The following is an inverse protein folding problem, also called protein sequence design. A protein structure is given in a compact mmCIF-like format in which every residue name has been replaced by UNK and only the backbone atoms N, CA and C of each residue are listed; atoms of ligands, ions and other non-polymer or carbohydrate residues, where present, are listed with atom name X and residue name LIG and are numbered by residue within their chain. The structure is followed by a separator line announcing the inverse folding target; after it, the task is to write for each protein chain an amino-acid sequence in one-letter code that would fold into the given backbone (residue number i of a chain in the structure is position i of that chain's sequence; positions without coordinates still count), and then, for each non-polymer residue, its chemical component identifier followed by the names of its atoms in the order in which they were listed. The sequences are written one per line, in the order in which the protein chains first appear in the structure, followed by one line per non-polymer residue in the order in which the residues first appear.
data_IF_507529147073
#
_entry.id   IF_507529147073
#
_cell.length_a   1.000
_cell.length_b   1.000
_cell.length_c   1.000
_cell.angle_alpha   90.00
_cell.angle_beta   90.00
_cell.angle_gamma   90.00
#
_symmetry.space_group_name_H-M   'P 1'
#
loop_
_entity.id
_entity.type
_entity.pdbx_description
1 polymer ?
#
# COMPACT_ATOMS: atom_id res chain seq x y z
N UNK A 1 15.30 -0.58 -17.93
CA UNK A 1 13.65 -1.13 -18.45
C UNK A 1 12.06 -0.80 -17.71
N UNK A 2 11.36 0.05 -17.78
CA UNK A 2 10.21 0.53 -17.30
C UNK A 2 9.30 -0.97 -16.29
N UNK A 3 9.15 -1.21 -15.51
CA UNK A 3 7.93 -2.04 -15.40
C UNK A 3 6.83 -1.60 -15.86
N UNK A 4 6.32 -2.99 -16.80
CA UNK A 4 4.88 -3.10 -17.10
C UNK A 4 3.76 -3.24 -16.34
N UNK A 5 3.00 -2.52 -15.92
CA UNK A 5 1.62 -2.39 -15.11
C UNK A 5 0.84 -3.32 -15.98
N UNK A 6 -0.06 -4.58 -14.87
CA UNK A 6 -0.49 -5.91 -14.93
C UNK A 6 -1.74 -4.65 -14.69
N UNK A 7 -3.13 -4.80 -15.86
CA UNK A 7 -3.84 -4.38 -15.71
C UNK A 7 -5.49 -5.49 -15.58
N UNK A 8 -6.34 -5.50 -14.84
CA UNK A 8 -7.71 -6.16 -15.61
C UNK A 8 -9.31 -5.03 -15.79
N UNK A 9 -9.75 -5.16 -16.42
CA UNK A 9 -11.13 -4.87 -17.25
C UNK A 9 -12.19 -5.16 -16.98
N UNK A 10 -12.85 -4.89 -16.18
CA UNK A 10 -14.78 -5.33 -15.47
C UNK A 10 -15.66 -4.41 -15.68
N UNK A 11 -16.52 -4.95 -16.99
CA UNK A 11 -17.44 -3.81 -16.96
C UNK A 11 -18.87 -4.92 -17.76
N UNK A 12 -19.80 -4.71 -17.23
CA UNK A 12 -21.04 -5.96 -17.73
C UNK A 12 -21.33 -5.76 -18.55
N UNK A 13 -20.62 -4.19 -19.70
CA UNK A 13 -21.13 -4.04 -21.32
C UNK A 13 -20.06 -4.68 -22.16
N UNK A 14 -20.39 -5.88 -22.70
CA UNK A 14 -18.69 -6.03 -23.59
C UNK A 14 -18.29 -4.91 -24.69
N UNK A 15 -19.63 -4.22 -25.05
CA UNK A 15 -18.26 -3.11 -25.98
C UNK A 15 -17.82 -2.32 -24.81
N UNK A 16 -18.30 -1.84 -23.80
CA UNK A 16 -17.02 -0.85 -23.16
C UNK A 16 -15.94 -1.79 -22.31
N UNK A 17 -15.36 -2.96 -22.25
CA UNK A 17 -14.44 -4.24 -22.14
C UNK A 17 -13.82 -3.55 -23.54
N UNK A 18 -14.47 -3.98 -24.73
CA UNK A 18 -13.29 -3.98 -26.01
C UNK A 18 -12.84 -2.76 -26.31
N UNK A 19 -13.06 -1.25 -25.98
CA UNK A 19 -13.10 -0.11 -26.24
C UNK A 19 -12.02 0.33 -25.08
N UNK A 20 -12.07 0.17 -23.74
CA UNK A 20 -11.19 0.02 -22.79
C UNK A 20 -9.71 -0.61 -23.09
N UNK A 21 -10.11 -2.10 -23.51
CA UNK A 21 -8.60 -3.15 -23.85
C UNK A 21 -8.27 -2.29 -24.95
N UNK A 22 -8.62 -1.88 -26.03
CA UNK A 22 -8.32 -1.60 -27.26
C UNK A 22 -7.67 -0.14 -26.94
N UNK A 23 -8.10 0.76 -25.93
CA UNK A 23 -7.28 1.75 -25.68
C UNK A 23 -6.22 1.52 -24.85
N UNK A 24 -6.04 0.38 -24.37
CA UNK A 24 -5.00 -0.20 -23.04
C UNK A 24 -4.08 -0.71 -23.74
N UNK A 25 -4.72 -1.58 -25.15
CA UNK A 25 -3.23 -1.62 -26.00
C UNK A 25 -2.56 -0.69 -26.66
N UNK A 26 -2.75 0.41 -26.85
CA UNK A 26 -2.09 1.65 -27.66
C UNK A 26 -1.50 2.16 -26.69
N UNK A 27 -1.55 1.82 -25.08
CA UNK A 27 -0.31 2.55 -24.09
C UNK A 27 0.79 1.30 -23.91
N UNK A 28 1.95 1.48 -24.65
CA UNK A 28 2.97 0.17 -24.08
C UNK A 28 3.34 -0.40 -22.66
N UNK A 29 3.00 0.84 -21.85
CA UNK A 29 3.13 0.03 -20.28
C UNK A 29 2.06 -0.59 -19.89
N UNK A 30 1.05 -0.60 -20.51
CA UNK A 30 -0.03 -1.55 -19.69
C UNK A 30 0.03 -2.83 -20.12
N UNK A 31 -0.47 -4.03 -19.67
CA UNK A 31 -0.66 -5.25 -19.43
C UNK A 31 -1.64 -6.00 -19.31
N UNK A 32 -2.77 -6.07 -19.97
CA UNK A 32 -4.42 -6.42 -19.85
C UNK A 32 -3.87 -8.09 -19.78
N UNK A 33 -4.08 -8.35 -18.36
CA UNK A 33 -4.05 -10.06 -17.77
C UNK A 33 -5.63 -10.38 -17.90
N UNK A 34 -7.25 -10.01 -17.62
CA UNK A 34 -8.01 -10.07 -17.77
C UNK A 34 -8.78 -8.76 -18.59
N UNK A 35 -9.76 -8.85 -19.40
CA UNK A 35 -10.76 -8.02 -19.74
C UNK A 35 -12.57 -8.99 -19.73
N UNK A 36 -13.23 -8.77 -19.15
CA UNK A 36 -14.60 -9.35 -19.50
C UNK A 36 -15.53 -8.64 -18.53
N UNK A 37 -17.15 -9.53 -18.15
CA UNK A 37 -17.71 -9.26 -17.60
C UNK A 37 -18.25 -10.32 -16.49
N UNK A 38 -17.05 -11.43 -16.03
CA UNK A 38 -17.38 -12.21 -15.46
C UNK A 38 -16.78 -11.56 -13.94
N UNK A 39 -17.04 -11.28 -13.02
CA UNK A 39 -16.61 -10.84 -11.95
C UNK A 39 -15.80 -12.18 -10.89
N UNK A 40 -16.35 -13.37 -11.15
CA UNK A 40 -15.49 -13.91 -10.44
C UNK A 40 -14.49 -14.76 -10.75
N UNK A 41 -14.50 -14.91 -12.32
CA UNK A 41 -13.17 -14.99 -12.86
C UNK A 41 -11.74 -14.10 -12.58
N UNK A 42 -12.56 -12.69 -12.56
CA UNK A 42 -11.66 -11.45 -12.38
C UNK A 42 -11.15 -11.51 -10.70
N UNK A 43 -12.01 -12.16 -9.60
CA UNK A 43 -11.43 -12.65 -8.59
C UNK A 43 -10.60 -13.57 -8.48
N UNK A 44 -10.79 -14.62 -9.14
CA UNK A 44 -9.58 -15.44 -9.54
C UNK A 44 -8.14 -15.19 -9.86
N UNK A 45 -8.29 -14.06 -11.03
CA UNK A 45 -7.28 -13.21 -11.51
C UNK A 45 -6.49 -12.45 -10.79
N UNK A 46 -7.49 -11.76 -9.48
CA UNK A 46 -6.51 -11.04 -8.62
C UNK A 46 -6.14 -11.64 -7.43
N UNK A 47 -6.56 -12.84 -6.96
CA UNK A 47 -5.59 -14.17 -6.06
C UNK A 47 -4.58 -14.74 -6.67
N UNK A 48 -4.08 -15.09 -8.04
CA UNK A 48 -2.87 -15.58 -8.84
C UNK A 48 -2.27 -14.93 -9.11
N UNK A 49 -2.89 -13.67 -9.65
CA UNK A 49 -1.90 -12.41 -10.37
C UNK A 49 -1.20 -11.57 -9.53
N UNK A 50 -0.56 -10.98 -9.99
CA UNK A 50 -0.08 -9.20 -9.21
C UNK A 50 -0.39 -8.27 -10.37
N UNK A 51 -1.85 -8.06 -9.73
CA UNK A 51 -2.32 -6.61 -10.71
C UNK A 51 -2.17 -5.71 -9.88
N UNK A 52 -1.76 -4.63 -11.08
CA UNK A 52 -1.25 -3.05 -10.22
C UNK A 52 -2.21 -2.05 -10.38
N UNK A 53 -3.18 -2.39 -11.36
CA UNK A 53 -4.76 -1.42 -11.90
C UNK A 53 -6.07 -2.36 -12.13
N UNK A 54 -6.79 -1.71 -11.70
CA UNK A 54 -8.32 -2.41 -12.17
C UNK A 54 -9.21 -1.12 -12.58
N UNK A 55 -9.58 -1.56 -14.18
CA UNK A 55 -10.79 -0.86 -14.65
C UNK A 55 -11.91 -1.32 -14.37
N UNK A 56 -13.15 -0.79 -13.64
CA UNK A 56 -13.92 -1.34 -13.02
C UNK A 56 -15.08 -0.27 -13.42
N UNK A 57 -16.44 -1.19 -13.72
CA UNK A 57 -17.21 -0.28 -13.91
C UNK A 57 -18.12 -0.60 -12.28
N UNK A 58 -19.27 0.54 -12.26
CA UNK A 58 -19.63 0.35 -10.75
C UNK A 58 -21.20 -0.55 -11.14
N UNK A 59 -21.74 -0.25 -12.12
CA UNK A 59 -22.83 -0.66 -12.14
C UNK A 59 -23.15 -2.57 -12.72
N UNK A 60 -22.53 -3.42 -11.87
CA UNK A 60 -22.85 -5.20 -13.05
C UNK A 60 -23.68 -5.78 -11.91
N UNK A 61 -24.30 -6.76 -12.25
CA UNK A 61 -24.99 -8.17 -11.80
C UNK A 61 -23.85 -8.77 -11.40
N UNK A 62 -24.60 -9.08 -10.32
CA UNK A 62 -23.93 -10.03 -8.87
C UNK A 62 -23.47 -9.50 -8.15
N UNK A 63 -22.31 -8.54 -8.62
CA UNK A 63 -21.60 -7.76 -7.45
C UNK A 63 -21.31 -6.45 -8.07
N UNK A 64 -21.55 -5.21 -7.61
CA UNK A 64 -21.02 -4.22 -8.27
C UNK A 64 -19.97 -3.78 -7.91
N UNK A 65 -19.25 -2.68 -8.49
CA UNK A 65 -17.89 -2.23 -8.78
C UNK A 65 -17.69 -1.40 -7.09
N UNK A 66 -18.41 -0.61 -6.26
CA UNK A 66 -18.19 -0.88 -5.05
C UNK A 66 -18.05 -1.73 -3.87
N UNK A 67 -19.06 -2.67 -4.16
CA UNK A 67 -18.79 -3.80 -3.49
C UNK A 67 -17.63 -4.91 -3.86
N UNK A 68 -16.94 -4.76 -4.91
CA UNK A 68 -16.15 -5.06 -4.93
C UNK A 68 -14.41 -4.63 -4.25
N UNK A 69 -14.73 -3.12 -4.58
CA UNK A 69 -13.99 -2.69 -4.02
C UNK A 69 -13.68 -2.23 -2.71
N UNK A 70 -14.79 -2.41 -1.45
CA UNK A 70 -15.30 -2.85 -0.14
C UNK A 70 -14.16 -3.92 0.10
N UNK A 71 -14.17 -5.03 -0.79
CA UNK A 71 -14.06 -6.73 -0.42
C UNK A 71 -12.59 -6.64 -0.29
N UNK A 72 -11.92 -5.56 -1.11
CA UNK A 72 -10.60 -5.60 -1.42
C UNK A 72 -10.18 -4.29 -0.43
N UNK A 73 -10.55 -3.78 0.33
CA UNK A 73 -10.19 -2.84 1.20
C UNK A 73 -8.83 -2.24 1.00
N UNK A 74 -8.58 -1.66 -0.25
CA UNK A 74 -7.46 -0.56 -0.56
C UNK A 74 -6.40 -1.90 -1.58
N UNK A 75 -6.57 -2.55 -1.32
CA UNK A 75 -5.48 -4.17 -1.59
C UNK A 75 -4.78 -3.29 -3.07
N UNK A 76 -6.11 -2.62 -3.74
CA UNK A 76 -5.72 -2.39 -5.45
C UNK A 76 -6.11 -1.01 -5.62
N UNK A 77 -5.46 -0.54 -6.69
CA UNK A 77 -6.06 0.71 -7.56
C UNK A 77 -6.89 0.23 -8.51
N UNK A 78 -8.00 1.82 -8.65
CA UNK A 78 -8.97 1.44 -8.87
C UNK A 78 -8.99 2.49 -10.35
N UNK A 79 -9.43 2.88 -10.93
CA UNK A 79 -10.08 3.77 -12.37
C UNK A 79 -11.49 3.02 -12.76
N UNK A 80 -12.07 3.92 -12.18
CA UNK A 80 -13.93 3.81 -12.38
C UNK A 80 -14.12 4.46 -13.45
N UNK A 81 -14.99 3.56 -14.38
CA UNK A 81 -15.95 3.91 -15.54
C UNK A 81 -17.38 3.86 -15.54
N UNK A 82 -18.03 4.49 -15.67
CA UNK A 82 -19.59 4.62 -14.71
C UNK A 82 -20.48 5.62 -15.71
N UNK A 83 -21.40 5.22 -16.29
CA UNK A 83 -22.29 6.28 -16.84
C UNK A 83 -23.37 7.05 -15.67
N UNK A 84 -22.74 7.08 -14.56
CA UNK A 84 -23.46 7.78 -13.57
C UNK A 84 -22.60 8.62 -13.02
N UNK A 85 -22.92 9.95 -12.67
CA UNK A 85 -22.18 10.76 -12.52
C UNK A 85 -22.01 10.51 -10.79
N UNK A 86 -23.27 10.58 -10.48
CA UNK A 86 -23.38 10.63 -8.75
C UNK A 86 -22.98 9.69 -7.71
N UNK A 87 -22.36 8.65 -8.32
CA UNK A 87 -21.37 7.71 -7.75
C UNK A 87 -19.65 8.34 -7.39
N UNK A 88 -19.67 9.48 -8.21
CA UNK A 88 -18.09 10.06 -7.79
C UNK A 88 -17.74 10.25 -6.51
N UNK A 89 -19.01 10.37 -5.55
CA UNK A 89 -19.01 11.22 -4.72
C UNK A 89 -18.34 9.87 -3.59
N UNK A 90 -19.09 8.65 -3.60
CA UNK A 90 -19.16 7.97 -2.90
C UNK A 90 -17.42 6.84 -3.70
N UNK A 91 -17.50 7.20 -5.00
CA UNK A 91 -16.16 6.73 -4.91
C UNK A 91 -14.92 7.25 -4.65
N UNK A 92 -14.72 8.18 -3.76
CA UNK A 92 -13.76 9.14 -3.58
C UNK A 92 -12.91 8.35 -2.08
N UNK A 93 -14.21 7.81 -1.37
CA UNK A 93 -14.08 6.96 -0.13
C UNK A 93 -13.13 5.82 -0.20
N UNK A 94 -13.21 5.12 -1.27
CA UNK A 94 -12.32 4.23 -1.90
C UNK A 94 -11.10 4.76 -2.15
N UNK A 95 -10.56 5.99 -2.12
CA UNK A 95 -9.49 6.21 -2.81
C UNK A 95 -9.15 5.91 -4.52
N UNK A 96 -9.74 6.12 -5.00
CA UNK A 96 -9.64 6.03 -6.38
C UNK A 96 -8.99 6.86 -7.28
N UNK A 97 -7.98 6.34 -8.13
CA UNK A 97 -7.12 6.44 -8.93
C UNK A 97 -8.04 7.94 -9.93
N UNK A 98 -8.80 7.33 -10.99
CA UNK A 98 -9.90 8.27 -11.22
C UNK A 98 -11.16 7.89 -11.50
N UNK A 99 -11.95 8.54 -12.35
CA UNK A 99 -13.42 8.14 -12.26
C UNK A 99 -13.52 8.62 -14.12
N UNK A 100 -13.82 7.90 -14.55
CA UNK A 100 -13.85 8.49 -16.11
C UNK A 100 -15.52 8.02 -16.35
N UNK A 101 -16.12 9.09 -16.69
CA UNK A 101 -17.58 8.91 -16.95
C UNK A 101 -18.02 8.72 -18.64
N UNK A 102 -18.36 7.86 -18.80
CA UNK A 102 -18.90 7.14 -20.13
C UNK A 102 -19.60 8.17 -21.21
N UNK A 103 -19.80 8.82 -22.50
CA UNK A 103 -18.77 7.84 -22.98
C UNK A 103 -17.25 8.29 -22.65
N UNK A 104 -16.42 7.50 -22.87
CA UNK A 104 -15.18 7.52 -22.36
C UNK A 104 -14.26 7.85 -23.70
N UNK A 105 -13.39 8.92 -23.89
CA UNK A 105 -12.75 9.03 -25.32
C UNK A 105 -11.20 8.60 -24.84
N UNK A 106 -10.41 8.26 -25.88
CA UNK A 106 -8.98 7.69 -25.75
C UNK A 106 -7.95 9.09 -24.67
N UNK A 107 -8.55 10.46 -24.99
CA UNK A 107 -7.58 10.84 -24.15
C UNK A 107 -7.74 11.23 -22.69
N UNK A 108 -9.30 10.58 -22.53
CA UNK A 108 -9.67 11.22 -20.83
C UNK A 108 -9.38 9.48 -20.57
N UNK A 109 -9.20 8.45 -20.94
CA UNK A 109 -8.38 6.91 -20.47
C UNK A 109 -7.30 7.19 -20.56
N UNK A 110 -6.44 8.21 -21.49
CA UNK A 110 -4.65 8.21 -21.44
C UNK A 110 -4.00 9.19 -20.03
N UNK A 111 -5.25 10.25 -20.08
CA UNK A 111 -4.74 11.02 -18.67
C UNK A 111 -4.91 10.26 -17.71
N UNK A 112 -6.19 9.61 -16.81
CA UNK A 112 -6.17 8.62 -16.28
C UNK A 112 -5.02 7.71 -15.89
N UNK A 113 -4.59 6.82 -17.11
CA UNK A 113 -3.48 5.58 -16.63
C UNK A 113 -2.20 6.66 -16.04
N UNK A 114 -2.04 7.90 -16.61
CA UNK A 114 -1.06 9.08 -16.46
C UNK A 114 -0.80 9.31 -15.17
N UNK A 115 -1.94 9.43 -14.88
CA UNK A 115 -2.37 10.08 -13.44
C UNK A 115 -1.92 8.75 -12.10
N UNK A 116 -2.70 7.66 -12.99
CA UNK A 116 -1.66 6.58 -12.09
C UNK A 116 -0.10 6.41 -11.69
N UNK A 117 -0.14 6.50 -13.18
CA UNK A 117 1.73 6.12 -13.77
C UNK A 117 2.57 7.20 -12.79
N UNK A 118 2.15 8.47 -12.45
CA UNK A 118 2.32 9.45 -11.43
C UNK A 118 2.72 9.27 -10.53
N UNK A 119 1.33 8.30 -9.83
CA UNK A 119 1.06 8.34 -8.16
C UNK A 119 1.92 7.11 -8.03
N UNK A 120 1.87 5.73 -8.91
CA UNK A 120 2.48 4.78 -8.45
C UNK A 120 4.54 5.70 -8.68
N UNK A 121 4.65 6.35 -9.40
CA UNK A 121 6.35 6.81 -9.69
C UNK A 121 6.50 7.46 -8.14
N UNK A 122 5.31 8.68 -7.98
CA UNK A 122 5.56 9.33 -6.52
C UNK A 122 5.38 8.04 -5.25
N UNK A 123 4.59 7.09 -5.51
CA UNK A 123 4.48 6.01 -3.94
C UNK A 123 6.35 5.42 -4.52
N UNK A 124 6.31 4.61 -5.62
CA UNK A 124 7.44 4.12 -5.52
C UNK A 124 9.17 5.07 -5.46
N UNK A 125 8.98 5.76 -5.65
CA UNK A 125 10.08 7.13 -5.06
C UNK A 125 9.74 7.16 -3.11
N UNK A 126 8.51 6.99 -2.49
CA UNK A 126 8.35 6.87 -0.90
C UNK A 126 8.48 5.14 -0.69
N UNK A 127 8.51 4.08 -1.75
CA UNK A 127 9.09 2.57 -1.50
C UNK A 127 10.61 2.14 -2.19
N UNK A 128 11.01 2.88 -2.60
CA UNK A 128 12.74 3.16 -2.36
C UNK A 128 12.53 4.34 -1.27
N UNK A 129 12.61 4.03 -0.39
CA UNK A 129 13.34 5.09 0.56
C UNK A 129 14.70 5.45 0.36
N UNK A 130 15.48 6.60 -0.13
CA UNK A 130 15.69 7.23 0.40
C UNK A 130 15.46 8.24 0.84
N UNK A 131 14.15 7.98 1.85
CA UNK A 131 13.62 8.53 3.37
C UNK A 131 14.60 8.38 3.93
N UNK A 132 15.57 8.45 4.34
CA UNK A 132 16.45 8.43 5.33
C UNK A 132 15.72 8.83 6.75
N UNK A 133 14.81 9.53 6.54
CA UNK A 133 14.11 10.17 7.72
C UNK A 133 12.68 9.82 7.72
N UNK A 134 12.07 9.55 9.19
CA UNK A 134 11.12 9.29 9.15
C UNK A 134 10.36 10.50 9.84
N UNK A 135 8.98 11.49 9.63
CA UNK A 135 8.53 12.24 10.07
C UNK A 135 7.59 12.03 11.19
N UNK A 136 7.12 12.42 12.48
CA UNK A 136 6.50 11.93 13.51
C UNK A 136 5.81 13.95 13.66
N UNK A 137 4.79 14.04 14.22
CA UNK A 137 3.92 14.78 15.11
C UNK A 137 4.40 14.65 16.58
N UNK A 138 4.66 15.65 16.98
CA UNK A 138 4.98 15.25 18.59
C UNK A 138 5.10 17.31 19.68
N UNK A 139 4.58 17.00 20.26
CA UNK A 139 4.30 18.92 21.14
C UNK A 139 4.05 19.84 20.00
N UNK A 140 3.10 19.38 19.18
CA UNK A 140 2.62 20.30 18.23
C UNK A 140 3.81 21.10 16.98
N UNK A 141 4.65 19.82 17.14
CA UNK A 141 5.82 20.22 16.28
C UNK A 141 6.05 18.82 15.09
N UNK A 142 6.77 18.90 14.10
CA UNK A 142 6.60 17.93 13.19
C UNK A 142 8.48 17.78 13.55
N UNK A 143 8.56 16.54 13.83
CA UNK A 143 9.68 16.01 13.93
C UNK A 143 10.60 15.11 12.84
N UNK A 144 11.70 15.90 12.39
CA UNK A 144 12.23 14.71 10.99
C UNK A 144 13.48 14.18 11.28
N UNK A 145 13.18 12.46 11.53
CA UNK A 145 14.35 11.54 12.44
C UNK A 145 15.34 11.14 11.18
N UNK A 146 16.25 11.04 11.46
CA UNK A 146 16.69 9.98 10.37
C UNK A 146 16.97 8.44 10.65
N UNK A 147 16.33 7.28 10.30
CA UNK A 147 16.01 5.97 10.57
C UNK A 147 17.14 5.72 10.78
N UNK A 148 18.58 5.34 10.50
CA UNK A 148 19.76 5.80 10.90
C UNK A 148 20.10 5.66 12.57
N UNK A 149 19.09 6.97 13.03
CA UNK A 149 19.48 7.23 14.46
C UNK A 149 18.30 6.45 15.11
N UNK A 150 17.59 5.75 14.12
CA UNK A 150 16.42 5.14 15.41
C UNK A 150 17.12 4.20 16.21
N UNK A 151 17.47 3.58 17.72
CA UNK A 151 17.53 2.68 18.02
C UNK A 151 16.80 1.62 17.94
N UNK A 152 15.50 1.78 18.47
CA UNK A 152 13.96 1.24 18.61
C UNK A 152 12.62 2.17 19.11
N UNK A 153 11.59 1.82 18.59
CA UNK A 153 10.61 2.43 18.80
C UNK A 153 9.17 1.56 19.53
N UNK A 154 9.20 2.09 21.39
CA UNK A 154 8.94 1.21 22.28
C UNK A 154 6.93 1.92 22.10
N UNK A 155 6.22 0.97 22.59
CA UNK A 155 4.62 1.37 22.46
C UNK A 155 4.36 1.60 23.90
N UNK A 156 3.48 2.87 24.51
CA UNK A 156 2.92 3.50 25.75
C UNK A 156 1.87 4.01 25.55
N UNK A 157 0.47 2.50 25.43
CA UNK A 157 -0.75 2.49 25.69
C UNK A 157 -0.79 3.78 24.18
N UNK A 158 -1.67 5.21 23.98
CA UNK A 158 -1.48 5.86 23.10
C UNK A 158 -0.70 6.14 22.20
N UNK A 159 0.35 6.30 22.93
CA UNK A 159 1.96 6.84 22.89
C UNK A 159 3.07 6.16 21.84
N UNK A 160 3.70 6.27 21.31
CA UNK A 160 4.99 5.96 20.77
C UNK A 160 6.20 6.65 21.23
N UNK A 161 7.25 5.70 21.49
CA UNK A 161 8.40 6.31 22.04
C UNK A 161 9.61 5.77 21.19
N UNK A 162 10.34 6.96 20.26
CA UNK A 162 11.58 7.02 19.37
C UNK A 162 12.62 6.98 20.45
N UNK A 163 13.33 6.11 20.45
CA UNK A 163 14.44 6.28 20.89
C UNK A 163 15.69 6.41 19.59
N UNK A 164 16.44 7.76 19.50
CA UNK A 164 17.25 7.36 19.05
C UNK A 164 18.77 7.97 19.66
N UNK A 165 19.56 8.12 18.59
CA UNK A 165 21.02 8.34 19.80
C UNK A 165 21.72 9.24 20.48
N UNK A 166 20.71 10.62 20.31
CA UNK A 166 20.44 11.92 20.72
C UNK A 166 19.28 12.27 21.98
N UNK A 167 18.07 11.78 21.68
CA UNK A 167 17.13 12.10 22.12
C UNK A 167 16.06 11.08 22.36
N UNK A 168 15.00 11.11 22.90
CA UNK A 168 13.61 10.23 22.89
C UNK A 168 12.39 11.33 22.53
N UNK A 169 11.64 10.95 21.52
CA UNK A 169 10.67 11.76 20.86
C UNK A 169 9.18 10.98 21.42
N UNK A 170 8.26 11.85 22.44
CA UNK A 170 7.17 10.78 22.28
C UNK A 170 6.27 11.44 21.35
N UNK A 171 5.71 10.48 20.13
CA UNK A 171 4.18 11.05 19.65
C UNK A 171 3.13 10.36 19.86
N UNK A 172 1.94 10.71 19.59
CA UNK A 172 0.62 10.41 19.52
C UNK A 172 0.53 9.80 18.56
N UNK A 173 0.45 8.53 18.24
CA UNK A 173 0.68 7.30 17.14
C UNK A 173 0.47 6.00 17.92
N UNK A 174 0.06 5.01 17.12
CA UNK A 174 -0.14 3.63 17.79
C UNK A 174 1.20 2.60 16.94
N UNK A 175 0.72 1.50 17.50
CA UNK A 175 2.53 0.75 16.90
C UNK A 175 2.05 -0.13 15.83
N UNK A 176 1.08 0.02 15.16
CA UNK A 176 0.66 -0.53 13.36
C UNK A 176 0.83 0.42 12.60
N UNK A 177 0.29 1.69 13.13
CA UNK A 177 0.04 2.80 11.89
C UNK A 177 2.38 3.24 12.01
N UNK A 178 2.93 3.69 12.66
CA UNK A 178 4.11 4.03 12.95
C UNK A 178 4.96 2.81 12.09
N UNK A 179 4.77 1.09 12.18
CA UNK A 179 5.59 0.43 11.47
C UNK A 179 4.64 0.05 9.84
N UNK A 180 3.82 0.71 9.66
CA UNK A 180 3.38 0.94 8.21
C UNK A 180 4.29 2.20 7.07
N UNK A 181 4.87 3.28 8.08
CA UNK A 181 5.60 4.30 7.55
C UNK A 181 6.93 3.88 7.57
N UNK A 182 7.13 2.90 8.40
CA UNK A 182 8.84 2.30 8.52
C UNK A 182 9.06 1.24 7.11
N UNK A 183 10.14 1.20 6.69
CA UNK A 183 10.90 0.28 5.59
C UNK A 183 11.20 -0.75 6.00
N UNK A 184 11.38 -1.75 5.60
CA UNK A 184 11.43 -3.03 5.40
C UNK A 184 12.53 -3.71 6.68
N UNK A 185 13.15 -2.92 6.53
CA UNK A 185 14.68 -2.97 7.26
C UNK A 185 14.29 -3.11 8.83
N UNK A 186 13.06 -2.10 9.68
CA UNK A 186 12.21 -2.37 10.47
C UNK A 186 11.70 -3.90 10.90
N UNK A 187 11.62 -4.49 11.75
CA UNK A 187 11.02 -5.30 12.25
C UNK A 187 10.08 -5.31 14.31
N UNK A 188 8.56 -5.12 14.06
CA UNK A 188 7.99 -5.72 15.27
C UNK A 188 8.17 -7.33 16.01
N UNK A 189 8.83 -6.78 16.71
CA UNK A 189 9.56 -8.12 18.15
C UNK A 189 8.69 -8.43 19.25
N UNK A 190 7.53 -7.36 19.01
CA UNK A 190 6.92 -7.39 20.10
C UNK A 190 5.98 -6.22 20.53
N UNK A 191 4.42 -6.94 21.41
CA UNK A 191 3.46 -5.77 20.80
C UNK A 191 3.78 -4.18 21.28
N UNK A 192 4.70 -4.05 21.89
CA UNK A 192 5.92 -3.29 22.04
C UNK A 192 6.60 -2.14 21.89
N UNK A 193 7.05 -3.44 21.29
CA UNK A 193 8.20 -2.83 20.72
C UNK A 193 8.51 -3.94 18.79
N UNK A 194 9.54 -1.92 18.19
CA UNK A 194 9.99 -1.85 16.87
C UNK A 194 11.43 -2.13 16.84
N UNK A 195 12.36 -2.91 16.12
CA UNK A 195 13.59 -2.18 16.15
C UNK A 195 14.48 -2.66 14.57
N UNK A 196 15.50 -1.67 14.23
CA UNK A 196 15.85 -1.79 12.77
C UNK A 196 16.95 -2.93 13.29
N UNK A 197 16.85 -3.85 11.93
CA UNK A 197 17.62 -5.56 11.86
C UNK A 197 18.75 -5.23 11.94
N UNK A 198 19.40 -4.17 11.19
CA UNK A 198 20.81 -3.54 11.49
C UNK A 198 21.46 -3.71 12.38
N UNK A 199 20.54 -3.00 13.30
CA UNK A 199 21.12 -2.45 15.16
C UNK A 199 21.23 -3.62 15.82
N UNK A 200 20.76 -4.83 15.63
CA UNK A 200 20.97 -6.20 16.11
C UNK A 200 21.92 -6.61 16.38
N UNK A 201 22.71 -6.83 17.87
CA UNK A 201 24.02 -7.57 18.24
C UNK A 201 23.41 -8.83 18.39
N UNK A 202 22.93 -9.42 19.07
CA UNK A 202 22.40 -10.62 19.28
C UNK A 202 21.01 -10.83 19.53
N UNK A 203 20.94 -12.66 19.47
CA UNK A 203 19.52 -12.72 19.33
C UNK A 203 19.52 -14.11 20.75
N UNK A 204 19.33 -13.46 21.93
CA UNK A 204 19.02 -14.59 22.93
C UNK A 204 18.29 -14.85 23.91
N UNK A 205 17.75 -16.51 23.08
CA UNK A 205 16.90 -17.23 23.67
C UNK A 205 15.64 -16.43 23.43
N UNK A 206 14.58 -15.26 24.31
CA UNK A 206 13.34 -14.98 24.39
C UNK A 206 13.80 -13.73 24.15
N UNK A 207 15.06 -12.76 23.87
CA UNK A 207 15.51 -11.68 23.89
C UNK A 207 16.43 -11.47 22.65
N UNK A 208 16.02 -10.02 22.33
CA UNK A 208 17.17 -9.34 21.64
C UNK A 208 18.17 -8.30 21.95
N UNK A 209 19.06 -8.25 22.02
CA UNK A 209 20.43 -7.33 22.57
C UNK A 209 20.35 -6.73 21.51
N UNK A 210 20.32 -5.42 21.44
CA UNK A 210 20.44 -4.42 20.74
C UNK A 210 21.90 -3.91 20.52
N UNK A 211 22.80 -3.36 19.26
CA UNK A 211 24.23 -2.86 19.35
C UNK A 211 24.51 -1.49 20.56
N UNK A 212 23.16 -0.96 20.94
CA UNK A 212 22.89 0.19 21.85
C UNK A 212 23.11 -0.94 23.26
N UNK A 213 23.02 -1.65 23.64
CA UNK A 213 23.12 -2.63 24.68
C UNK A 213 22.13 -2.75 25.72
N UNK A 214 20.54 -2.47 25.11
CA UNK A 214 19.51 -2.66 25.02
C UNK A 214 19.05 -4.09 24.71
N UNK A 215 18.83 -4.94 25.60
CA UNK A 215 17.93 -6.27 25.94
C UNK A 215 16.39 -5.71 25.68
N UNK A 216 15.37 -6.05 24.72
CA UNK A 216 14.10 -6.12 24.08
C UNK A 216 13.61 -7.24 24.31
N UNK A 217 12.38 -7.96 24.63
CA UNK A 217 12.11 -9.30 24.72
C UNK A 217 10.75 -9.47 23.44
N UNK A 218 10.91 -10.51 22.97
CA UNK A 218 10.34 -11.12 21.64
C UNK A 218 9.24 -11.81 22.50
N UNK A 219 7.47 -11.13 22.15
CA UNK A 219 6.44 -11.48 22.10
C UNK A 219 6.60 -13.08 21.85
N UNK A 220 5.75 -13.40 21.84
CA UNK A 220 4.93 -14.86 21.69
C UNK A 220 4.15 -15.16 20.06
N UNK A 221 3.92 -13.95 20.07
CA UNK A 221 3.01 -14.24 19.03
C UNK A 221 4.34 -13.42 17.71
N UNK A 222 5.47 -13.20 17.84
CA UNK A 222 6.35 -12.77 17.16
C UNK A 222 7.33 -13.15 17.09
N UNK A 223 7.80 -14.69 17.91
CA UNK A 223 8.98 -15.56 17.60
C UNK A 223 9.16 -16.13 16.26
N UNK A 224 7.66 -16.42 15.73
CA UNK A 224 7.62 -17.31 14.16
C UNK A 224 8.45 -16.45 13.22
N UNK A 225 7.96 -15.11 13.01
CA UNK A 225 8.15 -13.91 11.94
C UNK A 225 9.99 -13.41 12.41
N UNK A 226 10.18 -13.26 13.74
CA UNK A 226 11.71 -13.32 13.68
C UNK A 226 12.69 -14.85 13.43
N UNK A 227 12.16 -15.89 13.62
CA UNK A 227 12.59 -17.11 13.12
C UNK A 227 12.51 -17.17 11.53
N UNK A 228 11.70 -16.72 10.75
CA UNK A 228 11.65 -16.83 9.26
C UNK A 228 12.51 -15.66 9.01
N UNK A 229 12.81 -14.59 9.72
CA UNK A 229 14.18 -13.84 9.14
C UNK A 229 15.10 -14.07 9.37
N UNK A 230 15.63 -14.70 10.16
CA UNK A 230 16.73 -15.44 10.19
C UNK A 230 17.29 -16.60 9.54
N UNK A 231 16.63 -17.28 9.18
CA UNK A 231 16.69 -18.49 8.06
C UNK A 231 16.57 -17.20 6.58
#
# INVERSE_FOLDING_TARGET
MNKKINCIILDDEPFAVKLIADYASKVPRLNVLYADSDVFKAIEVLNTESVDLIFIDIQMPQLTGIELMQLFNQKYNFIITSAYPQYALEAFQFHVIDYLLKPITFNRFYQSVEKFIRWQETFQVIEKPDNDYLFVKADRKHYKIALNDILYIEGLRDYIRIHTNDEKIMALENMKDILEKLPSQFIRIHRSYIIPKDKIKVIDGNQIVMKSGNALPIGETYRKLVGEWLN
#
